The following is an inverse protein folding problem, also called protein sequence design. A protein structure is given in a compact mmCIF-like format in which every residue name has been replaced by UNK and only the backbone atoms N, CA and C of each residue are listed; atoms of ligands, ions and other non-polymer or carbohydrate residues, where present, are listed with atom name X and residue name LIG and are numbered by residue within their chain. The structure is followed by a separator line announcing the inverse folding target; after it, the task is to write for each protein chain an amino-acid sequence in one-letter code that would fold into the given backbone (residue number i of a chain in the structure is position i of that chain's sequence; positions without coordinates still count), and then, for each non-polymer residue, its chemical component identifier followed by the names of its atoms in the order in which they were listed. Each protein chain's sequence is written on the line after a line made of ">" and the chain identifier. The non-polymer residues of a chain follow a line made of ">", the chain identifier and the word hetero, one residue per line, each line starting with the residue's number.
data_IF_936608866716
#
_entry.id   IF_936608866716
#
_cell.length_a   1.000
_cell.length_b   1.000
_cell.length_c   1.000
_cell.angle_alpha   90.00
_cell.angle_beta   90.00
_cell.angle_gamma   90.00
#
_symmetry.space_group_name_H-M   'P 1'
#
loop_
_entity.id
_entity.type
_entity.pdbx_description
1 polymer ?
#
# COMPACT_ATOMS: atom_id res chain seq x y z
N UNK A 1 34.95 -1.61 14.09
CA UNK A 1 35.32 -0.92 12.57
C UNK A 1 34.07 -2.20 12.08
N UNK A 2 33.06 -1.51 11.72
CA UNK A 2 31.75 -2.55 11.29
C UNK A 2 31.65 -2.40 10.19
N UNK A 3 32.08 -3.89 9.91
CA UNK A 3 31.74 -4.07 8.04
C UNK A 3 30.49 -3.99 7.45
N UNK A 4 30.91 -2.99 7.19
CA UNK A 4 29.58 -2.21 5.70
C UNK A 4 29.63 -3.95 5.24
N UNK A 5 28.25 -4.34 4.77
CA UNK A 5 27.64 -5.79 4.19
C UNK A 5 27.45 -5.16 2.75
N UNK A 6 28.63 -5.31 1.80
CA UNK A 6 27.82 -5.45 0.50
C UNK A 6 26.84 -5.52 0.21
N UNK A 7 25.69 -4.92 -0.24
CA UNK A 7 24.42 -5.45 -0.58
C UNK A 7 24.75 -6.19 -2.21
N UNK A 8 24.70 -6.73 -1.79
CA UNK A 8 24.90 -8.23 -3.42
C UNK A 8 24.30 -7.62 -4.91
N UNK A 9 24.74 -7.51 -6.14
CA UNK A 9 24.26 -7.12 -7.04
C UNK A 9 23.34 -8.50 -7.74
N UNK A 10 22.75 -9.00 -6.58
CA UNK A 10 21.84 -10.39 -6.85
C UNK A 10 20.26 -9.83 -6.98
N UNK A 11 19.50 -11.28 -6.93
CA UNK A 11 17.91 -10.44 -6.84
C UNK A 11 17.87 -10.85 -5.56
N UNK A 12 16.16 -10.41 -5.08
CA UNK A 12 15.75 -10.91 -3.96
C UNK A 12 14.23 -11.26 -4.29
N UNK A 13 14.27 -12.00 -3.26
CA UNK A 13 12.73 -12.68 -3.51
C UNK A 13 12.83 -12.74 -2.05
N UNK A 14 11.62 -12.10 -1.01
CA UNK A 14 11.73 -11.94 0.00
C UNK A 14 10.71 -12.68 0.92
N UNK A 15 9.46 -13.34 -0.03
CA UNK A 15 8.34 -14.36 0.47
C UNK A 15 8.35 -15.24 -0.30
N UNK A 16 9.06 -15.57 -1.33
CA UNK A 16 8.94 -16.61 -2.20
C UNK A 16 7.36 -16.58 -2.65
N UNK A 17 6.50 -15.80 -3.31
CA UNK A 17 5.61 -15.95 -3.65
C UNK A 17 4.95 -16.25 -4.94
N UNK A 18 4.34 -17.19 -5.06
CA UNK A 18 3.72 -17.85 -6.19
C UNK A 18 2.44 -16.80 -6.89
N UNK A 19 2.15 -15.89 -7.83
CA UNK A 19 0.76 -15.51 -8.58
C UNK A 19 0.05 -16.57 -8.82
N UNK A 20 0.43 -17.76 -9.62
CA UNK A 20 -0.44 -18.34 -9.56
C UNK A 20 -1.04 -19.04 -8.71
N UNK A 21 -0.64 -19.15 -7.25
CA UNK A 21 -0.91 -19.68 -6.22
C UNK A 21 -1.07 -18.78 -5.40
N UNK A 22 -1.25 -17.63 -5.36
CA UNK A 22 -1.22 -16.79 -4.59
C UNK A 22 -2.87 -16.65 -4.53
N UNK A 23 -3.91 -16.57 -2.93
CA UNK A 23 -5.17 -16.32 -3.10
C UNK A 23 -5.25 -15.29 -2.33
N UNK A 24 -6.37 -13.95 -3.07
CA UNK A 24 -6.57 -12.88 -1.82
C UNK A 24 -7.27 -13.13 -0.69
N UNK A 25 -6.79 -12.02 0.28
CA UNK A 25 -7.50 -12.46 1.57
C UNK A 25 -8.73 -12.00 1.40
N UNK A 26 -9.61 -12.92 2.65
CA UNK A 26 -11.27 -12.96 3.00
C UNK A 26 -11.59 -11.50 2.86
N UNK A 27 -10.94 -10.07 3.24
CA UNK A 27 -11.42 -9.24 2.77
C UNK A 27 -11.50 -8.76 1.58
N UNK A 28 -11.17 -8.95 0.46
CA UNK A 28 -10.98 -8.86 -0.83
C UNK A 28 -12.06 -9.71 -1.34
N UNK A 29 -12.93 -10.61 -0.94
CA UNK A 29 -13.54 -11.74 -0.92
C UNK A 29 -14.90 -11.17 -1.99
N UNK A 30 -15.60 -11.65 -3.21
CA UNK A 30 -15.92 -10.98 -4.35
C UNK A 30 -17.81 -10.50 -3.73
N UNK A 31 -18.03 -11.48 -2.58
CA UNK A 31 -19.40 -11.16 -1.95
C UNK A 31 -19.19 -10.12 -0.87
N UNK A 32 -17.97 -9.23 -0.84
CA UNK A 32 -17.68 -7.76 -0.65
C UNK A 32 -18.35 -7.25 -1.34
N UNK A 33 -18.97 -5.76 -0.98
CA UNK A 33 -20.11 -4.69 -1.48
C UNK A 33 -18.52 -3.42 -2.11
N UNK A 34 -17.52 -3.33 -0.93
CA UNK A 34 -16.39 -2.58 -1.31
C UNK A 34 -15.74 -2.59 -2.30
N UNK A 35 -15.32 -1.67 -3.58
CA UNK A 35 -14.52 -1.62 -4.76
C UNK A 35 -13.69 -1.27 -4.26
N UNK A 36 -12.39 -1.74 -5.01
CA UNK A 36 -10.56 -1.47 -4.93
C UNK A 36 -11.14 0.35 -5.14
N UNK A 37 -11.03 1.32 -3.62
CA UNK A 37 -10.86 2.59 -3.70
C UNK A 37 -9.83 2.87 -3.55
N UNK A 38 -8.96 1.84 -2.46
CA UNK A 38 -7.87 2.52 -1.85
C UNK A 38 -6.85 1.77 -2.01
N UNK A 39 -5.80 2.00 -2.67
CA UNK A 39 -4.44 0.93 -3.62
C UNK A 39 -3.90 1.02 -2.10
N UNK A 40 -3.39 1.82 -1.28
CA UNK A 40 -2.55 1.72 0.13
C UNK A 40 -3.30 0.68 1.20
N UNK A 41 -4.90 0.71 1.36
CA UNK A 41 -5.07 -0.30 2.47
C UNK A 41 -5.46 -1.67 1.90
N UNK A 42 -5.75 -1.71 -0.04
CA UNK A 42 -5.52 -3.02 -0.24
C UNK A 42 -4.69 -3.97 -0.34
N UNK A 43 -3.35 -3.27 -0.41
CA UNK A 43 -1.64 -3.54 -0.49
C UNK A 43 -1.36 -3.83 0.44
N UNK A 44 -2.09 -3.48 1.63
CA UNK A 44 -1.45 -3.90 3.42
C UNK A 44 -2.21 -4.71 3.35
N UNK A 45 -4.00 -4.95 2.87
CA UNK A 45 -4.49 -6.23 3.73
C UNK A 45 -3.99 -7.59 2.78
N UNK A 46 -3.49 -7.42 2.04
CA UNK A 46 -2.89 -8.58 1.29
C UNK A 46 -1.15 -8.83 1.47
N UNK A 47 -0.30 -7.67 2.19
CA UNK A 47 0.94 -8.08 2.56
C UNK A 47 0.68 -8.52 4.18
N UNK A 48 -0.20 -7.59 4.82
CA UNK A 48 -0.24 -8.32 6.11
C UNK A 48 -0.20 -10.14 6.18
N UNK A 49 -0.86 -10.49 5.51
CA UNK A 49 -1.20 -12.00 5.86
C UNK A 49 0.47 -13.06 5.42
N UNK A 50 0.80 -12.38 4.17
CA UNK A 50 1.88 -12.74 3.80
C UNK A 50 3.29 -12.76 4.75
N UNK A 51 2.95 -11.93 5.56
CA UNK A 51 4.02 -11.58 7.03
C UNK A 51 3.33 -12.35 8.00
N UNK A 52 2.14 -12.50 8.12
CA UNK A 52 1.83 -13.65 9.25
C UNK A 52 0.54 -12.33 9.87
N UNK A 53 0.07 -11.32 9.74
CA UNK A 53 -1.00 -10.98 10.67
C UNK A 53 -2.20 -10.42 9.86
N UNK A 54 -3.12 -10.96 10.93
CA UNK A 54 -4.23 -10.58 10.17
C UNK A 54 -4.72 -9.06 10.31
N UNK A 55 -5.21 -8.70 9.15
CA UNK A 55 -5.62 -7.56 8.87
C UNK A 55 -6.81 -6.65 9.33
N UNK A 56 -7.56 -7.40 9.35
CA UNK A 56 -8.54 -7.15 10.65
C UNK A 56 -8.50 -6.42 11.98
N UNK A 57 -7.43 -6.74 12.48
CA UNK A 57 -6.67 -6.47 13.52
C UNK A 57 -6.39 -4.96 13.63
N UNK A 58 -5.94 -4.39 12.47
CA UNK A 58 -5.60 -2.78 12.17
C UNK A 58 -6.56 -1.87 12.11
N UNK A 59 -8.05 -2.35 11.59
CA UNK A 59 -8.85 -1.52 10.92
C UNK A 59 -9.58 -0.62 12.21
N UNK A 60 -9.64 -1.01 13.55
CA UNK A 60 -10.41 0.01 14.30
C UNK A 60 -10.02 0.97 14.05
N UNK A 61 -9.22 1.99 13.52
CA UNK A 61 -8.97 3.35 12.99
C UNK A 61 -10.24 3.75 11.90
N UNK A 62 -10.81 3.14 11.50
CA UNK A 62 -12.03 3.08 9.73
C UNK A 62 -13.03 3.98 10.66
N UNK A 63 -13.35 4.05 12.20
CA UNK A 63 -14.47 4.84 12.41
C UNK A 63 -14.00 5.83 13.31
N UNK A 64 -13.00 6.58 12.79
CA UNK A 64 -12.76 7.76 12.96
C UNK A 64 -13.04 8.85 11.70
N UNK A 65 -12.68 8.26 10.15
CA UNK A 65 -13.25 8.81 9.26
C UNK A 65 -14.08 9.90 9.08
N UNK A 66 -13.97 11.03 8.51
CA UNK A 66 -14.32 12.21 8.58
C UNK A 66 -14.55 12.91 7.46
N UNK A 67 -15.15 13.67 6.70
CA UNK A 67 -15.71 14.70 5.92
C UNK A 67 -15.06 15.82 5.91
N UNK A 68 -14.20 16.42 5.56
CA UNK A 68 -14.03 17.76 5.43
C UNK A 68 -14.92 18.68 4.68
N UNK A 69 -15.91 18.68 4.06
CA UNK A 69 -16.49 19.81 3.77
C UNK A 69 -16.57 19.20 1.89
N UNK A 70 -15.19 18.84 0.99
CA UNK A 70 -14.74 18.64 0.09
C UNK A 70 -14.91 17.42 -0.57
N UNK A 71 -13.94 16.70 0.44
CA UNK A 71 -13.48 15.52 0.61
C UNK A 71 -13.64 14.47 1.66
N UNK A 72 -13.85 12.92 1.60
CA UNK A 72 -13.18 11.99 3.06
C UNK A 72 -11.99 12.21 3.56
N UNK A 73 -11.56 12.23 4.44
CA UNK A 73 -10.03 12.07 5.02
C UNK A 73 -9.46 11.24 4.15
N UNK A 74 -8.45 10.71 3.61
CA UNK A 74 -7.45 9.43 2.96
C UNK A 74 -7.41 8.34 3.76
N UNK A 75 -7.75 7.38 3.74
CA UNK A 75 -8.05 6.00 4.44
C UNK A 75 -6.42 5.67 4.38
N UNK A 76 -5.97 5.94 5.88
CA UNK A 76 -4.28 5.32 5.77
C UNK A 76 -4.19 4.75 6.84
N UNK A 77 -3.88 3.64 7.31
CA UNK A 77 -3.20 3.05 8.57
C UNK A 77 -2.68 3.70 8.91
N UNK A 78 -2.95 4.24 10.87
CA UNK A 78 -1.91 4.88 11.56
C UNK A 78 -1.24 4.04 11.84
N UNK A 79 0.09 4.60 11.53
CA UNK A 79 1.46 3.72 11.20
C UNK A 79 1.83 3.19 12.99
N UNK A 80 1.82 4.09 13.84
CA UNK A 80 1.90 3.81 15.44
C UNK A 80 0.44 2.60 15.53
N UNK A 81 -0.50 2.60 15.15
CA UNK A 81 -1.24 1.05 15.26
C UNK A 81 -0.85 -0.11 14.82
N UNK A 82 0.40 -0.17 13.39
CA UNK A 82 0.57 -1.37 13.17
C UNK A 82 1.83 -1.88 13.91
N UNK A 83 2.61 -0.75 14.30
CA UNK A 83 3.76 -0.79 15.36
C UNK A 83 3.52 -1.51 16.51
N UNK A 84 2.17 -0.91 17.32
CA UNK A 84 1.69 -1.77 18.17
C UNK A 84 0.88 -2.85 18.55
N UNK A 85 0.40 -3.39 17.27
CA UNK A 85 -0.18 -4.93 16.81
C UNK A 85 0.77 -5.43 16.56
N UNK A 86 1.64 -5.04 15.31
CA UNK A 86 2.32 -6.18 14.57
C UNK A 86 3.97 -5.67 14.67
N UNK A 87 4.39 -5.10 15.64
CA UNK A 87 5.66 -4.53 15.57
C UNK A 87 6.41 -3.90 14.59
N UNK A 88 5.82 -3.54 13.13
CA UNK A 88 5.87 -3.48 12.42
C UNK A 88 6.05 -1.76 12.52
N UNK A 89 7.24 -1.18 11.56
CA UNK A 89 7.66 0.16 11.80
C UNK A 89 7.62 0.39 10.55
N UNK A 90 7.09 1.57 9.96
CA UNK A 90 6.88 2.08 8.29
C UNK A 90 7.35 3.28 8.56
N UNK A 91 8.57 3.65 7.50
CA UNK A 91 9.46 5.01 7.17
C UNK A 91 9.17 5.18 6.12
N UNK A 92 8.86 6.90 5.61
CA UNK A 92 9.44 7.16 4.30
C UNK A 92 10.80 7.07 4.09
N UNK A 93 11.13 6.40 2.93
CA UNK A 93 13.04 6.88 2.42
C UNK A 93 12.94 8.09 1.71
N UNK A 94 14.09 8.63 1.83
CA UNK A 94 14.99 9.43 1.71
C UNK A 94 15.33 9.27 0.26
N UNK A 95 14.89 9.58 -1.14
CA UNK A 95 15.29 9.11 -2.42
C UNK A 95 16.51 9.58 -2.40
N UNK A 96 17.89 9.22 -2.92
CA UNK A 96 18.81 9.96 -3.40
C UNK A 96 19.48 8.98 -4.63
N UNK A 97 19.11 7.99 -4.62
CA UNK A 97 19.24 7.23 -6.15
C UNK A 97 18.53 6.63 -6.66
N UNK A 98 17.97 5.85 -7.97
CA UNK A 98 17.03 4.63 -8.30
C UNK A 98 16.38 4.39 -7.75
N UNK A 99 14.96 4.44 -7.40
CA UNK A 99 13.54 3.46 -6.69
C UNK A 99 13.98 1.91 -6.95
N UNK A 100 14.71 1.76 -7.97
CA UNK A 100 14.91 0.61 -8.19
C UNK A 100 16.08 0.01 -6.87
N UNK A 101 17.30 0.75 -7.15
CA UNK A 101 18.55 0.97 -5.84
C UNK A 101 17.65 0.46 -4.45
N UNK A 102 17.29 1.00 -4.70
CA UNK A 102 16.39 1.45 -3.07
C UNK A 102 15.50 0.16 -2.79
N UNK A 103 15.09 -0.11 -3.68
CA UNK A 103 14.14 -1.60 -3.50
C UNK A 103 14.82 -2.34 -3.08
N UNK A 104 15.80 -2.91 -4.32
CA UNK A 104 17.11 -4.17 -4.19
C UNK A 104 17.33 -3.95 -2.44
N UNK A 105 18.05 -2.91 -2.34
CA UNK A 105 18.79 -2.70 -0.86
C UNK A 105 17.70 -2.88 0.51
N UNK A 106 16.53 -1.96 0.21
CA UNK A 106 15.29 -2.63 1.36
C UNK A 106 15.01 -4.11 1.59
N UNK A 107 14.65 -4.56 0.15
CA UNK A 107 14.04 -6.30 0.21
C UNK A 107 15.88 -6.73 0.37
N UNK A 108 16.43 -6.62 0.13
CA UNK A 108 18.06 -7.35 0.75
C UNK A 108 18.07 -7.34 2.34
N UNK A 109 17.52 -6.43 3.16
CA UNK A 109 17.68 -6.03 4.44
C UNK A 109 15.99 -6.75 5.03
N UNK A 110 15.44 -7.53 3.78
CA UNK A 110 14.46 -7.84 4.52
C UNK A 110 13.10 -6.95 5.42
N UNK A 111 13.18 -6.14 4.14
CA UNK A 111 11.87 -4.90 4.70
C UNK A 111 11.54 -5.10 3.31
N UNK A 112 10.19 -4.99 3.09
CA UNK A 112 9.20 -5.02 1.86
C UNK A 112 9.16 -3.32 1.49
N UNK A 113 8.91 -2.79 0.70
CA UNK A 113 9.11 -1.61 -0.03
C UNK A 113 7.72 -1.28 -0.13
N UNK A 114 6.89 -0.48 0.40
CA UNK A 114 5.69 0.45 -0.90
C UNK A 114 6.19 1.46 -1.66
N UNK A 115 5.41 1.73 -2.51
CA UNK A 115 5.94 2.65 -3.79
C UNK A 115 5.16 2.78 -4.59
N UNK A 116 4.94 4.31 -4.62
CA UNK A 116 4.00 4.77 -5.50
C UNK A 116 4.42 4.68 -7.03
N UNK A 117 3.60 4.19 -7.77
CA UNK A 117 3.89 3.73 -9.67
C UNK A 117 3.27 4.18 -10.18
N UNK A 118 3.32 4.36 -11.94
CA UNK A 118 2.31 4.80 -12.71
C UNK A 118 1.78 3.30 -12.96
N UNK A 119 0.39 2.95 -12.83
CA UNK A 119 -0.70 1.88 -13.25
C UNK A 119 -0.30 1.26 -14.77
N UNK A 120 0.50 2.77 -15.70
CA UNK A 120 0.39 2.15 -17.01
C UNK A 120 1.45 1.17 -17.36
N UNK A 121 2.34 0.39 -16.67
CA UNK A 121 3.30 0.01 -16.54
C UNK A 121 2.67 -1.43 -15.36
N UNK A 122 1.84 -1.76 -15.19
CA UNK A 122 1.25 -2.70 -14.40
C UNK A 122 -0.14 -3.85 -15.31
N UNK A 123 0.67 -4.87 -15.53
CA UNK A 123 -0.41 -5.52 -16.00
C UNK A 123 -1.65 -6.00 -15.42
N UNK A 124 -1.57 -5.92 -14.44
CA UNK A 124 -2.70 -6.32 -13.38
C UNK A 124 -3.98 -5.05 -13.16
N UNK A 125 -3.51 -3.94 -13.33
CA UNK A 125 -4.13 -2.61 -13.36
C UNK A 125 -5.26 -2.83 -14.64
N UNK A 126 -5.44 -3.70 -15.70
CA UNK A 126 -6.39 -3.63 -16.74
C UNK A 126 -6.52 -2.48 -17.51
N UNK A 127 -7.33 -1.72 -16.62
CA UNK A 127 -8.25 -0.08 -17.24
C UNK A 127 -7.07 0.49 -17.93
N UNK A 128 -6.20 0.86 -16.73
CA UNK A 128 -5.23 1.70 -17.03
C UNK A 128 -3.78 1.01 -17.81
N UNK A 129 -3.64 0.17 -18.18
CA UNK A 129 -2.67 -0.45 -18.39
C UNK A 129 -1.98 -0.48 -20.20
N UNK A 130 -1.17 0.31 -20.40
CA UNK A 130 -0.95 0.73 -21.46
C UNK A 130 -2.24 2.04 -22.48
N UNK A 131 -2.97 2.24 -21.16
CA UNK A 131 -3.94 3.45 -21.93
C UNK A 131 -3.64 4.67 -21.54
N UNK A 132 -3.57 4.33 -19.76
CA UNK A 132 -3.65 5.93 -19.20
C UNK A 132 -2.53 6.40 -17.64
N UNK A 133 -2.22 7.02 -17.44
CA UNK A 133 -1.27 7.16 -16.45
C UNK A 133 -2.06 7.83 -15.18
N UNK A 134 -2.05 7.02 -14.24
CA UNK A 134 -2.32 6.76 -12.80
C UNK A 134 -1.57 6.43 -11.79
N UNK A 135 -1.51 7.57 -10.78
CA UNK A 135 -1.03 6.81 -9.62
C UNK A 135 -1.59 5.56 -8.66
N UNK A 136 -1.15 4.81 -8.51
CA UNK A 136 -1.06 3.79 -7.76
C UNK A 136 0.10 2.96 -6.54
N UNK A 137 -0.47 2.77 -5.52
CA UNK A 137 0.32 1.88 -4.60
C UNK A 137 0.62 0.04 -4.73
N UNK A 138 1.87 -0.22 -4.70
CA UNK A 138 2.15 -1.41 -4.66
C UNK A 138 3.07 -1.54 -3.37
N UNK A 139 3.20 -2.92 -3.10
CA UNK A 139 4.40 -3.22 -2.40
C UNK A 139 5.52 -4.19 -2.56
N UNK A 140 6.36 -4.10 -3.09
CA UNK A 140 7.72 -5.12 -3.37
C UNK A 140 7.93 -5.80 -2.34
N UNK A 141 7.94 -6.97 -2.73
CA UNK A 141 8.18 -8.29 -2.01
C UNK A 141 9.37 -9.22 -2.51
N UNK A 142 9.61 -8.73 -4.14
CA UNK A 142 10.71 -9.51 -5.02
C UNK A 142 11.18 -8.44 -6.04
N UNK A 143 12.74 -8.64 -6.37
CA UNK A 143 12.97 -8.13 -7.53
C UNK A 143 14.69 -8.23 -7.64
N UNK A 144 14.43 -8.58 -8.85
CA UNK A 144 16.00 -9.14 -10.03
C UNK A 144 16.59 -8.20 -11.10
N UNK A 145 17.11 -7.41 -11.01
CA UNK A 145 17.38 -6.07 -11.83
C UNK A 145 18.07 -6.90 -13.03
N UNK A 146 18.43 -7.88 -13.00
CA UNK A 146 19.47 -8.55 -14.08
C UNK A 146 18.69 -9.58 -14.67
N UNK A 147 17.85 -10.08 -14.25
CA UNK A 147 16.28 -10.88 -14.99
C UNK A 147 14.71 -9.90 -15.45
N UNK A 148 15.57 -8.40 -14.91
CA UNK A 148 13.91 -7.64 -15.12
C UNK A 148 12.78 -7.57 -14.36
N UNK A 149 13.10 -8.58 -13.60
CA UNK A 149 11.58 -8.99 -13.08
C UNK A 149 11.18 -8.49 -11.51
N UNK A 150 10.04 -8.07 -11.33
CA UNK A 150 9.62 -7.61 -10.08
C UNK A 150 8.01 -8.02 -9.96
N UNK A 151 8.07 -8.48 -8.29
CA UNK A 151 7.25 -9.34 -7.61
C UNK A 151 6.68 -8.57 -6.27
N UNK A 152 5.02 -8.03 -6.45
CA UNK A 152 4.61 -7.11 -5.82
C UNK A 152 3.06 -7.29 -5.36
N UNK A 153 2.79 -6.89 -4.10
CA UNK A 153 1.32 -6.60 -4.16
C UNK A 153 1.04 -5.79 -4.77
N UNK A 154 -0.61 -5.55 -5.15
CA UNK A 154 -1.15 -4.23 -6.00
C UNK A 154 -2.65 -4.62 -6.13
N UNK A 155 -3.44 -3.75 -5.33
CA UNK A 155 -4.63 -3.95 -5.07
C UNK A 155 -5.22 -5.83 -4.32
N UNK A 156 -5.73 -6.45 -4.79
CA UNK A 156 -6.55 -7.68 -4.00
C UNK A 156 -5.28 -8.88 -4.21
N UNK A 157 -4.04 -8.34 -5.12
CA UNK A 157 -3.37 -9.80 -5.30
C UNK A 157 -1.69 -9.67 -5.25
N UNK A 158 -1.29 -10.50 -5.68
CA UNK A 158 0.29 -10.70 -5.89
C UNK A 158 0.25 -11.23 -7.05
N UNK A 159 1.23 -10.12 -7.54
CA UNK A 159 1.77 -10.25 -9.41
C UNK A 159 2.89 -10.17 -9.72
N UNK A 160 3.42 -10.42 -10.87
CA UNK A 160 4.78 -10.27 -11.30
C UNK A 160 5.08 -9.68 -12.74
N UNK A 161 5.52 -8.57 -12.61
CA UNK A 161 5.86 -7.81 -14.61
C UNK A 161 7.75 -8.46 -14.33
N UNK A 162 7.92 -8.17 -16.06
CA UNK A 162 9.16 -8.28 -15.95
C UNK A 162 9.29 -7.61 -17.53
N UNK A 163 10.55 -7.45 -18.07
CA UNK A 163 10.97 -7.00 -19.33
C UNK A 163 10.52 -5.59 -19.52
N UNK A 164 9.80 -5.01 -20.81
CA UNK A 164 9.17 -3.90 -20.76
C UNK A 164 8.51 -2.70 -19.73
N UNK A 165 8.05 -3.72 -18.96
CA UNK A 165 6.55 -3.05 -17.95
C UNK A 165 7.78 -2.65 -16.76
N UNK A 166 9.10 -3.64 -16.41
CA UNK A 166 9.97 -3.54 -15.44
C UNK A 166 10.59 -1.90 -16.02
N UNK A 167 11.34 -2.06 -17.33
CA UNK A 167 11.93 -0.92 -17.64
C UNK A 167 11.18 0.06 -17.33
N UNK A 168 9.59 0.40 -17.72
CA UNK A 168 8.64 1.54 -17.58
C UNK A 168 8.24 1.72 -15.94
N UNK A 169 8.12 1.05 -15.50
CA UNK A 169 8.46 1.03 -13.93
C UNK A 169 9.20 2.12 -13.40
N UNK A 170 10.76 1.44 -13.56
CA UNK A 170 11.90 1.58 -12.60
C UNK A 170 12.55 2.93 -13.85
N UNK A 171 11.85 3.71 -14.51
CA UNK A 171 12.49 4.80 -15.17
C UNK A 171 13.36 5.18 -14.11
N UNK A 172 14.44 6.13 -15.48
CA UNK A 172 15.70 6.43 -15.04
C UNK A 172 15.35 8.26 -14.23
N UNK A 173 16.40 7.90 -13.14
CA UNK A 173 16.08 9.29 -12.67
C UNK A 173 15.74 10.88 -13.32
N UNK A 174 14.75 11.63 -13.73
CA UNK A 174 14.64 12.55 -14.09
C UNK A 174 13.48 12.37 -15.83
N UNK A 175 12.79 10.98 -16.02
CA UNK A 175 12.15 10.59 -16.94
C UNK A 175 10.73 11.43 -16.55
N UNK A 176 10.18 11.76 -17.37
CA UNK A 176 8.56 12.59 -17.23
C UNK A 176 7.69 11.99 -16.44
N UNK A 177 7.43 11.67 -15.21
CA UNK A 177 6.70 10.93 -14.38
C UNK A 177 6.73 11.49 -12.87
N UNK A 178 5.74 10.60 -12.13
CA UNK A 178 5.30 10.94 -11.13
C UNK A 178 6.82 10.91 -9.87
N UNK A 179 6.43 11.78 -9.12
CA UNK A 179 7.81 12.35 -8.01
C UNK A 179 7.63 10.55 -7.47
N UNK A 180 8.88 10.04 -7.43
CA UNK A 180 8.74 8.44 -6.28
C UNK A 180 8.53 9.16 -5.16
N UNK A 181 7.67 8.18 -3.95
CA UNK A 181 6.96 8.55 -2.88
C UNK A 181 7.46 6.93 -2.50
N UNK A 182 8.14 6.77 -1.41
CA UNK A 182 8.44 5.39 -0.94
C UNK A 182 8.66 5.42 0.76
N UNK A 183 7.97 3.94 0.87
CA UNK A 183 8.07 3.76 2.36
C UNK A 183 8.63 2.10 2.51
N UNK A 184 9.27 2.05 3.19
CA UNK A 184 9.67 0.42 3.55
C UNK A 184 9.47 0.27 5.31
N UNK A 185 9.51 -0.94 5.05
CA UNK A 185 8.55 -1.73 6.62
C UNK A 185 9.44 -2.65 7.15
N UNK A 186 9.98 -2.41 8.36
CA UNK A 186 10.46 -2.70 9.28
C UNK A 186 9.90 -3.76 9.96
N UNK A 187 10.56 -5.12 10.49
CA UNK A 187 10.35 -5.65 11.95
C UNK A 187 10.92 -5.50 12.69
N UNK A 188 10.55 -4.78 13.92
CA UNK A 188 10.72 -4.28 15.04
C UNK A 188 10.98 -5.10 16.00
N UNK A 189 9.95 -6.20 15.54
CA UNK A 189 9.77 -6.96 17.09
C UNK A 189 8.77 -8.00 16.62
N UNK A 190 8.41 -9.20 17.14
CA UNK A 190 7.52 -10.09 17.00
C UNK A 190 5.79 -9.66 17.54
N UNK A 191 5.57 -9.19 15.99
CA UNK A 191 4.25 -8.69 16.68
C UNK A 191 3.24 -9.08 17.69
N UNK A 192 2.09 -8.73 17.93
CA UNK A 192 1.22 -9.25 19.72
C UNK A 192 0.63 -10.83 18.76
N UNK A 193 0.09 -11.57 19.34
CA UNK A 193 -0.86 -12.78 18.90
C UNK A 193 -2.07 -12.84 19.87
N UNK A 194 -3.36 -13.80 19.08
CA UNK A 194 -4.49 -14.48 20.20
C UNK A 194 -5.07 -13.22 20.75
N UNK A 195 -4.68 -13.42 22.07
CA UNK A 195 -5.06 -12.22 23.47
C UNK A 195 -5.07 -11.62 23.68
N UNK A 196 -3.68 -11.20 23.23
CA UNK A 196 -2.73 -9.90 23.25
C UNK A 196 -3.54 -9.21 22.12
N UNK A 197 -3.42 -9.89 21.14
CA UNK A 197 -3.39 -8.90 19.56
C UNK A 197 -5.14 -8.69 19.95
N UNK A 198 -5.89 -9.48 20.42
CA UNK A 198 -7.13 -9.28 20.52
C UNK A 198 -7.69 -7.74 21.35
N UNK A 199 -7.15 -8.03 22.37
CA UNK A 199 -7.09 -6.91 23.57
C UNK A 199 -6.75 -5.57 23.26
N UNK A 200 -5.02 -5.56 22.23
CA UNK A 200 -4.46 -4.53 21.90
C UNK A 200 -5.61 -3.74 20.77
N UNK A 201 -6.12 -4.70 19.94
CA UNK A 201 -7.10 -4.28 19.09
C UNK A 201 -8.74 -3.35 19.42
N UNK A 202 -9.13 -4.08 20.50
CA UNK A 202 -10.27 -3.18 21.31
C UNK A 202 -9.80 -2.23 21.84
N UNK A 203 -8.46 -2.22 21.97
CA UNK A 203 -7.96 -0.93 22.93
C UNK A 203 -7.78 0.42 21.89
N UNK A 204 -7.15 0.07 20.60
CA UNK A 204 -7.39 0.62 19.29
C UNK A 204 -8.73 1.18 18.99
N UNK A 205 -9.29 0.54 19.34
CA UNK A 205 -11.01 0.49 18.53
C UNK A 205 -11.70 1.40 19.79
N UNK A 206 -11.57 1.25 21.19
CA UNK A 206 -11.81 2.47 21.80
C UNK A 206 -10.89 3.84 22.00
N UNK A 207 -10.14 3.85 21.61
CA UNK A 207 -9.13 5.38 21.22
C UNK A 207 -9.65 5.90 20.46
N UNK A 208 -9.79 5.14 18.96
CA UNK A 208 -10.03 5.78 17.97
C UNK A 208 -12.16 6.19 17.68
N UNK A 209 -12.95 5.52 18.71
CA UNK A 209 -14.34 6.00 19.09
C UNK A 209 -14.02 7.23 19.69
N UNK A 210 -13.24 7.48 20.61
CA UNK A 210 -13.16 8.83 21.15
C UNK A 210 -12.79 9.61 20.18
N UNK A 211 -11.74 9.43 19.61
CA UNK A 211 -11.23 10.37 18.07
C UNK A 211 -12.52 10.68 17.34
N UNK A 212 -13.61 10.09 17.03
CA UNK A 212 -14.47 9.91 15.74
C UNK A 212 -15.01 11.64 15.68
N UNK A 213 -15.39 12.08 14.58
CA UNK A 213 -16.11 13.36 14.33
C UNK A 213 -17.25 13.40 15.03
N UNK A 214 -17.88 14.88 15.55
CA UNK A 214 -18.70 14.87 16.07
C UNK A 214 -20.00 14.66 15.71
N UNK A 215 -20.02 14.96 14.43
CA UNK A 215 -20.84 15.40 13.38
C UNK A 215 -20.79 14.08 12.56
N UNK A 216 -21.80 13.26 11.97
CA UNK A 216 -21.87 12.18 10.84
C UNK A 216 -21.37 12.52 9.69
N UNK A 217 -20.75 11.89 9.24
CA UNK A 217 -19.55 12.34 8.30
C UNK A 217 -20.61 12.16 6.76
N UNK A 218 -21.13 10.82 6.65
CA UNK A 218 -22.02 10.48 5.74
C UNK A 218 -23.20 11.90 5.54
N UNK A 219 -24.07 12.06 6.96
CA UNK A 219 -24.67 13.42 6.38
C UNK A 219 -24.25 14.87 6.05
N UNK A 220 -23.14 14.93 6.59
CA UNK A 220 -22.62 16.03 5.79
C UNK A 220 -21.91 15.83 4.25
N UNK A 221 -21.68 15.21 4.19
CA UNK A 221 -21.17 14.41 2.53
C UNK A 221 -22.52 14.53 1.69
N UNK A 222 -23.60 13.74 2.42
CA UNK A 222 -25.19 14.11 1.58
C UNK A 222 -25.54 15.36 1.54
N UNK A 223 -25.51 16.56 2.76
CA UNK A 223 -25.74 17.60 2.20
C UNK A 223 -24.56 18.77 1.17
N UNK A 224 -23.72 18.21 1.22
CA UNK A 224 -22.39 18.68 0.31
C UNK A 224 -22.66 18.51 -1.38
N UNK A 225 -22.86 16.91 -1.74
CA UNK A 225 -23.27 16.42 -2.76
C UNK A 225 -24.11 17.10 -3.87
N UNK A 226 -25.14 17.95 -3.68
CA UNK A 226 -25.58 18.57 -4.74
C UNK A 226 -24.53 19.65 -5.41
N UNK A 227 -23.99 20.43 -4.42
CA UNK A 227 -22.90 21.17 -4.97
C UNK A 227 -21.44 20.29 -5.78
N UNK A 228 -21.04 19.20 -5.32
CA UNK A 228 -19.83 18.68 -6.04
C UNK A 228 -20.84 18.16 -7.51
N UNK A 229 -22.10 17.55 -7.33
CA UNK A 229 -22.49 17.81 -8.97
C UNK A 229 -22.90 18.23 -9.64
N UNK A 230 -22.92 19.62 -9.36
CA UNK A 230 -23.18 21.16 -9.74
C UNK A 230 -21.56 21.29 -10.50
N UNK A 231 -20.68 21.22 -9.79
CA UNK A 231 -18.85 21.39 -10.08
C UNK A 231 -18.66 20.13 -11.04
N UNK A 232 -19.35 19.39 -11.40
CA UNK A 232 -18.60 17.92 -11.59
C UNK A 232 -19.03 18.10 -13.18
N UNK A 233 -21.00 18.89 -12.90
CA UNK A 233 -21.07 18.80 -14.30
C UNK A 233 -20.77 20.37 -15.24
N UNK A 234 -20.25 20.68 -14.84
CA UNK A 234 -19.55 22.20 -15.04
C UNK A 234 -18.00 21.88 -15.76
N UNK A 235 -17.39 20.84 -15.02
CA UNK A 235 -16.24 20.82 -16.05
C UNK A 235 -15.70 19.88 -17.13
N UNK A 236 -15.40 20.41 -18.51
CA UNK A 236 -15.30 19.93 -19.52
C UNK A 236 -14.31 18.60 -19.08
N UNK A 237 -14.74 17.41 -19.09
CA UNK A 237 -14.43 16.30 -18.96
C UNK A 237 -14.19 15.58 -20.21
N UNK A 238 -12.65 16.23 -21.39
CA UNK A 238 -11.94 15.89 -22.12
C UNK A 238 -11.06 14.64 -21.52
#
# INVERSE_FOLDING_TARGET
>A
MSSASRVGTGSVDLLGLDEATWRPHALHAADRTWVETNCYIDVWTELLPALGHPPEAALPFTVRQDFEGDHFTFFKYPLEDLQALFGLSVQELAIYDSVEAHTLEQLGRGHPVLIEVDSHWLPDAGPTYRKGHVKTTVAAVAIDPAARRFGYFHNTGFHTLQGADYDGLFQPPGAPGMFPYCEFVKRDGPGLTDEALTKASLGLLKHHLALRPKANPVAAWRAALPQHLEKLAARDMD
#
